data_IF_017222882907
#
_entry.id   IF_017222882907
#
_cell.length_a   1.000
_cell.length_b   1.000
_cell.length_c   1.000
_cell.angle_alpha   90.00
_cell.angle_beta   90.00
_cell.angle_gamma   90.00
#
_symmetry.space_group_name_H-M   'P 1'
#
loop_
_entity.id
_entity.type
_entity.pdbx_description
1 polymer ?
#
# COMPACT_ATOMS: atom_id res chain seq x y z
N UNK A 1 -2.64 -32.12 28.01
CA UNK A 1 -3.24 -32.37 26.66
C UNK A 1 -4.30 -30.82 26.64
N UNK A 2 -5.10 -30.80 27.52
CA UNK A 2 -6.33 -30.17 27.27
C UNK A 2 -5.43 -28.44 27.27
N UNK A 3 -4.54 -27.99 27.68
CA UNK A 3 -3.77 -26.79 28.81
C UNK A 3 -3.71 -26.19 26.84
N UNK A 4 -2.46 -27.37 26.07
CA UNK A 4 -2.00 -27.24 24.62
C UNK A 4 -3.15 -27.12 23.58
N UNK A 5 -4.47 -27.65 23.76
CA UNK A 5 -5.82 -27.40 22.95
C UNK A 5 -6.36 -25.82 23.08
N UNK A 6 -6.11 -25.09 24.18
CA UNK A 6 -6.88 -23.84 25.01
C UNK A 6 -5.60 -22.87 24.60
N UNK A 7 -4.51 -23.07 24.46
CA UNK A 7 -3.56 -22.07 23.87
C UNK A 7 -3.75 -22.04 22.22
N UNK A 8 -3.84 -22.78 21.44
CA UNK A 8 -3.83 -23.32 20.31
C UNK A 8 -5.18 -22.54 19.79
N UNK A 9 -6.45 -22.55 20.27
CA UNK A 9 -7.91 -21.86 20.49
C UNK A 9 -7.65 -20.76 20.52
N UNK A 10 -6.65 -20.00 21.78
CA UNK A 10 -6.63 -18.16 22.24
C UNK A 10 -5.60 -18.14 20.62
N UNK A 11 -4.59 -18.73 20.22
CA UNK A 11 -3.91 -18.45 19.21
C UNK A 11 -4.74 -18.30 17.86
N UNK A 12 -5.93 -18.97 17.76
CA UNK A 12 -6.78 -18.61 16.72
C UNK A 12 -7.77 -17.38 17.21
N UNK A 13 -7.86 -17.05 18.42
CA UNK A 13 -9.12 -15.99 18.60
C UNK A 13 -8.36 -14.79 18.14
N UNK A 14 -7.46 -14.56 17.99
CA UNK A 14 -6.41 -13.50 17.36
C UNK A 14 -5.95 -13.59 16.21
N UNK A 15 -6.51 -12.92 15.07
CA UNK A 15 -6.48 -13.18 13.91
C UNK A 15 -4.75 -11.87 13.80
N UNK A 16 -4.50 -11.08 14.00
CA UNK A 16 -3.16 -9.84 14.39
C UNK A 16 -3.24 -9.75 15.81
N UNK A 17 -2.40 -10.17 16.30
CA UNK A 17 -1.91 -9.74 18.36
C UNK A 17 -1.01 -8.41 18.42
N UNK A 18 -0.16 -8.41 16.82
CA UNK A 18 1.12 -7.32 16.81
C UNK A 18 -0.26 -5.78 16.05
N UNK A 19 0.03 -4.76 16.95
CA UNK A 19 -0.52 -3.26 16.60
C UNK A 19 0.32 -3.34 14.80
N UNK A 20 -0.28 -3.02 14.61
CA UNK A 20 0.75 -2.61 12.75
C UNK A 20 2.34 -1.54 13.15
N UNK A 21 3.37 -2.00 12.95
CA UNK A 21 4.41 -1.20 14.23
C UNK A 21 5.20 -1.14 12.84
N UNK A 22 5.68 -0.10 12.29
CA UNK A 22 6.20 -0.37 10.82
C UNK A 22 7.35 0.19 11.83
N UNK A 23 8.19 -0.81 10.55
CA UNK A 23 9.75 -1.83 11.46
C UNK A 23 10.74 -0.36 11.02
N UNK A 24 11.76 -0.40 12.41
CA UNK A 24 12.35 0.56 12.53
C UNK A 24 13.15 0.68 11.14
N UNK A 25 13.35 -0.41 9.97
CA UNK A 25 14.25 0.40 9.11
C UNK A 25 13.16 0.85 7.42
N UNK A 26 12.13 0.23 7.70
CA UNK A 26 11.26 1.04 6.82
C UNK A 26 10.58 2.40 7.46
N UNK A 27 10.58 2.78 8.77
CA UNK A 27 10.63 4.09 9.46
C UNK A 27 11.52 5.32 9.03
N UNK A 28 12.96 4.64 9.03
CA UNK A 28 13.73 5.32 8.31
C UNK A 28 13.92 5.92 7.09
N UNK A 29 13.86 4.85 5.90
CA UNK A 29 13.60 4.80 4.37
C UNK A 29 11.87 5.99 4.22
N UNK A 30 11.07 5.74 4.96
CA UNK A 30 10.04 6.76 5.14
C UNK A 30 10.41 8.30 5.22
N UNK A 31 11.58 8.70 6.20
CA UNK A 31 12.25 9.71 6.68
C UNK A 31 13.02 10.38 4.93
N UNK A 32 13.72 9.58 4.68
CA UNK A 32 14.71 9.77 3.69
C UNK A 32 13.97 10.08 2.19
N UNK A 33 13.13 9.17 2.04
CA UNK A 33 11.49 9.63 1.06
C UNK A 33 11.27 11.22 1.10
N UNK A 34 10.89 11.22 1.91
CA UNK A 34 9.89 12.47 2.86
C UNK A 34 11.26 13.91 2.52
N UNK A 35 12.14 13.67 2.65
CA UNK A 35 13.29 14.64 2.34
C UNK A 35 13.67 14.47 1.09
N UNK A 36 13.73 13.24 0.05
CA UNK A 36 13.74 13.54 -1.29
C UNK A 36 12.89 14.07 -2.09
N UNK A 37 11.28 14.18 -1.70
CA UNK A 37 10.35 14.82 -2.37
C UNK A 37 10.29 15.92 -2.23
N UNK A 38 10.74 16.40 -0.70
CA UNK A 38 10.57 18.06 -0.30
C UNK A 38 11.45 18.67 -1.30
N UNK A 39 12.91 18.17 -1.48
CA UNK A 39 13.85 18.40 -2.16
C UNK A 39 13.25 18.56 -3.79
N UNK A 40 12.71 17.43 -4.61
CA UNK A 40 12.11 17.54 -5.70
C UNK A 40 11.28 18.33 -6.07
N UNK A 41 10.00 19.00 -4.99
CA UNK A 41 8.99 19.51 -4.38
C UNK A 41 9.17 21.19 -4.81
N UNK A 42 10.26 21.66 -4.54
CA UNK A 42 10.88 23.03 -5.10
C UNK A 42 10.16 23.78 -5.75
N UNK A 43 9.26 24.74 -5.52
CA UNK A 43 8.16 25.29 -5.81
C UNK A 43 7.91 25.28 -7.79
N UNK A 44 8.45 25.25 -8.92
CA UNK A 44 8.63 25.56 -9.45
C UNK A 44 7.87 24.44 -10.59
N UNK A 45 8.31 22.53 -10.54
CA UNK A 45 7.83 21.46 -10.89
C UNK A 45 6.85 21.12 -10.82
N UNK A 46 5.94 21.59 -9.24
CA UNK A 46 4.79 21.38 -9.06
C UNK A 46 3.61 22.00 -9.73
N UNK A 47 4.03 23.50 -10.54
CA UNK A 47 3.20 24.24 -11.33
C UNK A 47 3.09 23.94 -12.73
N UNK A 48 4.44 23.62 -13.23
CA UNK A 48 4.13 22.57 -14.44
C UNK A 48 3.78 21.16 -15.06
N UNK A 49 3.57 20.50 -13.74
CA UNK A 49 3.01 19.42 -13.48
C UNK A 49 1.19 19.08 -13.11
N UNK A 50 0.95 20.71 -12.57
CA UNK A 50 -0.64 20.88 -12.27
C UNK A 50 -1.45 21.48 -13.71
N UNK A 51 -0.68 21.72 -14.38
CA UNK A 51 -0.97 22.60 -16.07
C UNK A 51 -0.63 21.06 -16.93
N UNK A 52 0.00 20.22 -16.49
CA UNK A 52 -0.15 19.13 -17.61
C UNK A 52 -1.19 18.42 -17.14
N UNK A 53 -1.47 18.27 -15.76
CA UNK A 53 -2.61 16.77 -15.05
C UNK A 53 -3.99 17.69 -15.51
N UNK A 54 -4.06 18.98 -15.59
CA UNK A 54 -5.57 19.69 -15.82
C UNK A 54 -6.06 19.43 -16.81
N UNK A 55 -5.02 19.49 -18.17
CA UNK A 55 -5.49 19.23 -19.68
C UNK A 55 -5.67 17.64 -19.58
N UNK A 56 -5.00 16.93 -18.92
CA UNK A 56 -5.83 14.99 -19.20
C UNK A 56 -6.59 14.93 -18.59
N UNK A 57 -6.89 15.89 -17.14
CA UNK A 57 -8.61 15.43 -16.37
C UNK A 57 -10.01 16.29 -17.62
N UNK A 58 -9.27 16.83 -18.31
CA UNK A 58 -10.17 17.44 -19.52
C UNK A 58 -10.92 15.98 -20.49
N UNK A 59 -10.04 15.57 -20.34
CA UNK A 59 -10.56 14.82 -21.86
C UNK A 59 -11.55 13.05 -20.76
N UNK A 60 -11.35 12.94 -19.58
CA UNK A 60 -11.73 11.27 -18.67
C UNK A 60 -13.32 11.84 -17.98
N UNK A 61 -13.61 13.31 -18.01
CA UNK A 61 -14.72 13.73 -17.01
C UNK A 61 -16.12 12.95 -17.80
N UNK A 62 -16.23 11.84 -17.69
CA UNK A 62 -17.31 10.85 -17.34
C UNK A 62 -17.79 9.65 -16.80
N UNK A 63 -17.69 9.55 -15.62
CA UNK A 63 -18.28 9.05 -14.63
C UNK A 63 -18.19 9.23 -12.61
N UNK A 64 -19.31 9.11 -12.50
CA UNK A 64 -19.64 9.79 -10.84
C UNK A 64 -19.72 8.36 -10.49
N UNK A 65 -18.72 8.31 -9.51
CA UNK A 65 -19.66 7.33 -7.73
C UNK A 65 -18.61 7.91 -6.76
N UNK A 66 -19.57 7.26 -5.81
CA UNK A 66 -19.39 7.33 -4.35
C UNK A 66 -17.92 7.94 -3.63
N UNK A 67 -18.08 8.76 -3.03
CA UNK A 67 -17.17 9.82 -2.28
C UNK A 67 -16.85 8.92 -0.53
N UNK A 68 -16.01 8.04 -0.25
CA UNK A 68 -15.28 7.55 0.93
C UNK A 68 -15.13 8.96 1.83
N UNK A 69 -15.41 8.60 3.29
CA UNK A 69 -14.57 10.41 4.28
C UNK A 69 -13.32 10.09 4.36
N UNK A 70 -12.47 9.70 3.57
CA UNK A 70 -11.04 9.89 3.53
C UNK A 70 -10.77 10.66 2.34
N UNK A 71 -11.69 12.06 2.07
CA UNK A 71 -10.68 12.66 0.72
C UNK A 71 -9.69 13.44 0.94
N UNK A 72 -8.63 12.68 0.43
CA UNK A 72 -7.42 13.00 0.21
C UNK A 72 -7.50 13.85 -1.02
N UNK A 73 -6.58 15.07 -1.24
CA UNK A 73 -6.95 15.18 -2.64
C UNK A 73 -6.21 14.99 -3.26
N UNK A 74 -6.66 15.04 -4.68
CA UNK A 74 -5.63 14.05 -6.21
C UNK A 74 -4.22 14.68 -5.76
N UNK A 75 -4.28 15.62 -5.32
CA UNK A 75 -2.56 15.86 -5.09
C UNK A 75 -1.63 15.54 -4.14
N UNK A 76 -2.58 15.01 -2.87
CA UNK A 76 -2.54 14.89 -1.49
C UNK A 76 -1.70 13.03 -2.08
N UNK A 77 -3.11 12.55 -2.80
CA UNK A 77 -2.72 10.51 -2.89
C UNK A 77 -1.74 10.78 -3.99
N UNK A 78 -1.34 11.99 -5.17
CA UNK A 78 -0.09 11.76 -5.51
C UNK A 78 1.10 12.01 -4.98
N UNK A 79 1.31 12.52 -4.15
CA UNK A 79 2.41 13.41 -3.33
C UNK A 79 2.65 11.49 -2.49
N UNK A 80 1.51 11.09 -1.70
CA UNK A 80 1.54 10.04 -1.11
C UNK A 80 1.55 8.62 -2.00
N UNK A 81 1.22 8.27 -3.58
CA UNK A 81 2.18 7.78 -4.24
C UNK A 81 3.52 7.52 -4.34
N UNK A 82 4.08 9.12 -4.70
CA UNK A 82 5.16 8.97 -5.40
C UNK A 82 6.18 8.63 -3.87
N UNK A 83 5.28 8.83 -2.67
CA UNK A 83 6.31 8.80 -0.94
C UNK A 83 6.12 7.35 -0.99
N UNK A 84 5.20 6.33 -1.67
CA UNK A 84 4.94 5.08 -1.24
C UNK A 84 6.35 4.29 -2.54
N UNK A 85 6.08 4.76 -4.03
CA UNK A 85 7.27 4.41 -4.79
C UNK A 85 8.88 4.38 -4.54
N UNK A 86 8.61 5.44 -3.69
CA UNK A 86 10.49 5.86 -3.08
C UNK A 86 10.38 4.63 -2.23
N UNK A 87 9.29 4.55 -1.33
CA UNK A 87 9.68 3.45 0.09
C UNK A 87 9.87 2.40 -0.57
N UNK A 88 8.78 2.00 -1.95
CA UNK A 88 9.02 0.05 -2.54
C UNK A 88 10.58 0.23 -2.94
N UNK A 89 10.89 1.21 -3.85
CA UNK A 89 12.19 1.26 -4.53
C UNK A 89 13.38 1.11 -3.93
N UNK A 90 13.57 1.73 -2.16
CA UNK A 90 14.33 1.32 -1.41
C UNK A 90 14.21 0.61 -0.47
N UNK A 91 13.10 -0.36 -0.80
CA UNK A 91 13.09 -1.96 0.15
C UNK A 91 13.03 -2.90 -1.23
N UNK A 92 13.43 -2.64 -2.33
CA UNK A 92 13.62 -3.74 -3.35
C UNK A 92 12.34 -4.52 -3.82
N UNK A 93 11.25 -3.12 -3.19
CA UNK A 93 9.66 -4.05 -3.62
C UNK A 93 9.25 -4.08 -4.89
N UNK A 94 9.98 -3.37 -6.18
CA UNK A 94 9.45 -3.00 -7.34
C UNK A 94 10.51 -4.10 -7.94
N UNK A 95 10.12 -4.56 -9.41
CA UNK A 95 10.90 -4.62 -10.56
C UNK A 95 11.77 -3.67 -11.06
N UNK A 96 12.55 -4.17 -12.43
CA UNK A 96 13.03 -3.43 -12.95
C UNK A 96 12.83 -2.37 -13.78
N UNK A 97 11.15 -2.66 -13.76
CA UNK A 97 10.41 -1.48 -14.88
C UNK A 97 9.46 -0.48 -14.24
N UNK A 98 9.73 -0.59 -12.48
CA UNK A 98 9.19 0.40 -11.66
C UNK A 98 7.55 0.18 -11.19
N UNK A 99 7.62 -1.19 -11.24
CA UNK A 99 6.20 -2.18 -10.95
C UNK A 99 6.30 -2.94 -9.51
N UNK A 100 5.40 -2.62 -8.83
CA UNK A 100 5.42 -3.19 -7.31
C UNK A 100 5.71 -4.82 -7.61
N UNK A 101 6.52 -5.87 -6.81
CA UNK A 101 6.06 -7.16 -6.60
C UNK A 101 6.03 -7.93 -5.53
N UNK A 102 5.19 -9.20 -5.55
CA UNK A 102 4.79 -9.93 -4.29
C UNK A 102 5.58 -10.38 -3.67
N UNK A 103 6.65 -10.66 -3.66
CA UNK A 103 7.40 -10.82 -2.77
C UNK A 103 8.34 -9.70 -2.21
N UNK A 104 8.27 -8.83 -2.81
CA UNK A 104 9.16 -7.88 -2.32
C UNK A 104 8.36 -6.97 -1.47
N UNK A 105 7.16 -6.64 -1.58
CA UNK A 105 5.81 -6.30 -1.04
C UNK A 105 5.30 -6.85 0.54
N UNK A 106 5.25 -8.60 0.18
CA UNK A 106 5.18 -8.92 1.60
C UNK A 106 6.30 -8.98 2.36
N UNK A 107 7.25 -9.20 1.82
CA UNK A 107 9.09 -8.79 2.68
C UNK A 107 9.18 -7.61 3.35
N UNK A 108 8.46 -6.17 2.39
CA UNK A 108 8.64 -4.94 3.23
C UNK A 108 7.34 -4.93 4.19
N UNK A 109 5.84 -5.63 4.46
CA UNK A 109 4.93 -5.41 5.16
C UNK A 109 5.18 -6.29 6.34
N UNK A 110 6.38 -7.18 6.23
CA UNK A 110 6.16 -8.57 7.49
C UNK A 110 7.52 -7.97 7.74
N UNK A 111 8.29 -7.34 7.28
CA UNK A 111 9.46 -6.74 8.23
C UNK A 111 9.43 -6.56 9.43
N UNK A 112 10.11 -7.61 10.53
CA UNK A 112 10.20 -7.25 11.93
C UNK A 112 8.76 -7.49 12.42
N UNK A 113 7.43 -8.56 11.70
CA UNK A 113 6.58 -9.13 11.98
C UNK A 113 6.75 -10.63 12.53
N UNK A 114 6.42 -10.94 13.74
CA UNK A 114 6.66 -12.66 14.04
C UNK A 114 4.92 -13.37 14.16
N UNK A 115 4.36 -12.45 13.51
CA UNK A 115 2.47 -13.27 13.71
C UNK A 115 2.30 -14.08 12.27
N UNK A 116 1.77 -15.35 12.34
CA UNK A 116 1.63 -15.68 11.37
C UNK A 116 0.36 -15.51 10.48
N UNK A 117 -0.53 -15.45 11.51
CA UNK A 117 -1.75 -14.33 11.14
C UNK A 117 -1.92 -13.56 10.31
N UNK A 118 -0.85 -12.15 10.53
CA UNK A 118 -0.45 -10.95 9.76
C UNK A 118 0.59 -11.48 9.08
N UNK A 119 1.50 -12.52 8.32
CA UNK A 119 1.90 -12.86 7.21
C UNK A 119 1.14 -13.43 6.24
N UNK A 120 0.10 -13.99 6.71
CA UNK A 120 -0.88 -14.63 6.11
C UNK A 120 -1.89 -13.80 5.44
N UNK A 121 -2.35 -12.55 6.20
CA UNK A 121 -3.02 -11.43 6.01
C UNK A 121 -2.18 -10.83 4.66
N UNK A 122 -0.73 -10.20 5.05
CA UNK A 122 -0.73 -9.70 3.87
C UNK A 122 0.03 -10.09 2.41
N UNK A 123 0.19 -11.63 2.41
CA UNK A 123 0.43 -12.26 1.28
C UNK A 123 -0.69 -12.54 0.62
N UNK A 124 -1.89 -12.41 1.26
CA UNK A 124 -3.44 -12.40 0.14
C UNK A 124 -3.68 -11.32 0.02
N UNK A 125 -3.31 -10.39 0.47
CA UNK A 125 -3.62 -8.75 0.69
C UNK A 125 -3.21 -8.32 -0.80
N UNK A 126 -1.57 -8.42 -0.66
CA UNK A 126 -0.26 -8.21 -1.59
C UNK A 126 -1.24 -8.83 -3.10
N UNK A 127 -1.29 -10.22 -3.18
CA UNK A 127 -1.65 -11.09 -4.21
C UNK A 127 -2.96 -10.64 -5.03
N UNK A 128 -3.70 -10.18 -4.09
CA UNK A 128 -5.48 -9.74 -4.46
C UNK A 128 -4.95 -8.67 -5.33
N UNK A 129 -4.48 -7.38 -4.59
CA UNK A 129 -4.33 -5.91 -4.83
C UNK A 129 -3.29 -5.91 -6.15
N UNK A 130 -2.30 -6.48 -6.23
CA UNK A 130 -1.49 -6.51 -7.14
C UNK A 130 -1.82 -6.86 -8.76
N UNK A 131 -3.05 -8.14 -8.75
CA UNK A 131 -4.03 -8.29 -9.58
C UNK A 131 -5.21 -7.40 -10.14
N UNK A 132 -5.56 -6.66 -8.86
CA UNK A 132 -6.12 -5.44 -9.05
C UNK A 132 -5.97 -4.56 -9.81
N UNK A 133 -5.03 -3.92 -9.25
CA UNK A 133 -4.06 -3.00 -9.62
C UNK A 133 -3.94 -3.06 -11.42
N UNK A 134 -2.93 -4.11 -11.64
CA UNK A 134 -2.63 -4.64 -12.25
C UNK A 134 -3.88 -4.72 -13.75
N UNK A 135 -4.89 -4.64 -13.65
CA UNK A 135 -6.41 -4.78 -14.24
C UNK A 135 -6.70 -3.43 -14.54
N UNK A 136 -6.87 -2.11 -13.32
CA UNK A 136 -7.03 -1.21 -13.36
C UNK A 136 -6.24 -0.16 -14.41
N UNK A 137 -4.81 -0.23 -13.98
CA UNK A 137 -3.64 0.27 -15.27
C UNK A 137 -3.26 -0.24 -16.31
N UNK A 138 -4.01 -1.20 -16.82
CA UNK A 138 -3.71 -2.15 -18.05
C UNK A 138 -1.99 -2.18 -18.17
N UNK A 139 -1.84 -2.79 -16.74
CA UNK A 139 -0.31 -2.72 -16.80
C UNK A 139 0.64 -3.73 -17.84
N UNK A 140 1.41 -3.02 -18.96
CA UNK A 140 2.11 -4.18 -19.69
C UNK A 140 3.26 -4.04 -18.86
N UNK A 141 3.32 -5.32 -17.59
CA UNK A 141 4.59 -5.46 -17.24
C UNK A 141 6.12 -5.95 -18.05
N UNK A 142 6.19 -5.73 -19.45
CA UNK A 142 7.52 -5.74 -20.30
C UNK A 142 7.97 -4.16 -20.68
N UNK A 143 6.90 -2.89 -20.23
CA UNK A 143 6.95 -1.65 -20.62
C UNK A 143 7.45 -1.17 -19.26
N UNK A 144 8.67 0.09 -19.33
CA UNK A 144 8.87 0.75 -18.47
C UNK A 144 7.70 1.74 -17.75
N UNK A 145 7.59 1.74 -16.92
CA UNK A 145 6.21 2.80 -16.31
C UNK A 145 6.93 4.35 -16.29
N UNK A 146 6.11 4.86 -17.05
CA UNK A 146 6.48 6.49 -16.71
C UNK A 146 5.98 6.85 -15.52
N UNK A 147 6.40 7.99 -14.92
CA UNK A 147 6.94 8.11 -13.47
C UNK A 147 5.67 8.56 -12.71
N UNK A 148 4.89 9.34 -13.33
CA UNK A 148 3.45 9.06 -13.23
C UNK A 148 2.58 7.97 -12.71
N UNK A 149 1.99 7.31 -13.77
CA UNK A 149 2.23 5.87 -13.56
C UNK A 149 2.55 5.39 -12.52
N UNK A 150 3.51 5.21 -11.92
CA UNK A 150 4.24 4.80 -10.66
C UNK A 150 3.84 5.21 -9.71
N UNK A 151 3.57 6.55 -9.54
CA UNK A 151 2.99 7.24 -8.48
C UNK A 151 1.37 6.47 -7.93
N UNK A 152 0.82 6.78 -9.05
CA UNK A 152 -0.55 6.00 -8.85
C UNK A 152 -0.88 4.81 -8.55
N UNK A 153 -0.04 4.40 -9.06
CA UNK A 153 0.06 2.35 -9.02
C UNK A 153 0.52 2.11 -7.61
N UNK A 154 1.33 2.55 -6.79
CA UNK A 154 1.67 2.65 -5.48
C UNK A 154 0.89 2.92 -4.22
N UNK A 155 0.09 3.79 -4.83
CA UNK A 155 -0.77 4.79 -3.99
C UNK A 155 -1.68 3.70 -4.10
N UNK A 156 -2.56 3.32 -5.03
CA UNK A 156 -3.48 2.11 -5.40
C UNK A 156 -3.42 0.92 -4.94
N UNK A 157 -1.93 0.02 -4.53
CA UNK A 157 -1.57 -1.14 -4.15
C UNK A 157 -0.94 -0.66 -2.75
N UNK A 158 -0.73 0.16 -1.95
CA UNK A 158 -0.64 0.80 -0.87
C UNK A 158 -1.95 0.54 0.37
N UNK A 159 -3.02 1.43 -0.40
CA UNK A 159 -4.38 1.68 0.08
C UNK A 159 -5.45 0.28 0.13
N UNK A 160 -5.34 -0.37 -0.91
CA UNK A 160 -5.68 -1.28 -1.17
C UNK A 160 -4.91 -2.67 -0.20
N UNK A 161 -3.75 -2.80 0.48
CA UNK A 161 -3.01 -3.72 1.22
C UNK A 161 -3.65 -2.96 2.92
N UNK A 162 -3.50 -1.85 2.62
CA UNK A 162 -4.13 -1.25 4.27
C UNK A 162 -5.08 -1.71 4.46
N UNK A 163 -6.40 -1.76 3.47
CA UNK A 163 -8.01 -2.19 3.90
C UNK A 163 -7.32 -3.44 4.10
N UNK A 164 -6.65 -4.55 3.19
CA UNK A 164 -6.95 -5.83 3.16
C UNK A 164 -6.94 -6.43 4.52
N UNK A 165 -5.23 -5.77 5.34
CA UNK A 165 -4.68 -6.19 6.63
C UNK A 165 -5.82 -5.51 7.55
N UNK A 166 -6.24 -4.29 7.25
CA UNK A 166 -6.62 -4.30 8.29
C UNK A 166 -8.52 -4.96 8.67
N UNK A 167 -9.07 -5.04 7.47
CA UNK A 167 -10.37 -6.13 7.66
C UNK A 167 -9.54 -7.20 7.64
N UNK A 168 -8.63 -8.09 7.75
CA UNK A 168 -8.53 -9.39 8.54
C UNK A 168 -8.26 -9.02 9.52
N UNK A 169 -7.19 -7.66 9.71
CA UNK A 169 -7.01 -8.14 11.58
C UNK A 169 -8.12 -7.81 12.56
N UNK A 170 -8.87 -6.94 11.99
CA UNK A 170 -10.31 -6.06 12.95
C UNK A 170 -11.41 -7.38 12.63
N UNK A 171 -11.20 -8.45 11.95
CA UNK A 171 -12.70 -9.17 11.89
C UNK A 171 -12.53 -10.02 13.55
N UNK A 172 -12.72 -9.65 14.14
CA UNK A 172 -12.51 -10.77 15.20
C UNK A 172 -14.23 -11.76 15.47
N UNK A 173 -13.98 -12.57 15.80
CA UNK A 173 -15.53 -13.19 16.19
C UNK A 173 -15.58 -12.55 17.19
N UNK A 174 -16.80 -11.79 17.78
CA UNK A 174 -17.45 -11.15 18.83
C UNK A 174 -17.90 -13.13 19.75
N UNK A 175 -17.11 -13.24 20.71
CA UNK A 175 -17.55 -14.22 21.38
C UNK A 175 -18.17 -13.68 22.41
N UNK A 176 -19.78 -13.46 22.20
CA UNK A 176 -20.63 -13.31 22.94
C UNK A 176 -20.64 -14.23 24.23
N UNK A 177 -20.00 -13.44 25.89
CA UNK A 177 -20.05 -14.43 26.78
C UNK A 177 -21.74 -13.95 27.02
N UNK A 178 -22.78 -15.15 27.32
CA UNK A 178 -23.63 -15.39 28.03
C UNK A 178 -23.84 -16.43 29.32
#
# INVERSE_FOLDING_TARGET
MLHAAAKALDYLAKRCMSQPNVSKKVDKVIHECQEEIKMDLIEDVIRAYKEDWHDRKKRESHEDDFQHPTIVSHEDKWIAGCLMQCVYRKNNAIDKNGWPTLDGLVNLYTDGVNEQGYFMATLRGVDRCLKGTSMKFKVRRNDVAEQFEQCGVAFDVFDCISDMITNYCSDQPHHEFN
#
